data_IF_018119449631
#
_entry.id   IF_018119449631
#
_cell.length_a   1.000
_cell.length_b   1.000
_cell.length_c   1.000
_cell.angle_alpha   90.00
_cell.angle_beta   90.00
_cell.angle_gamma   90.00
#
_symmetry.space_group_name_H-M   'P 1'
#
loop_
_entity.id
_entity.type
_entity.pdbx_description
1 polymer ?
#
# COMPACT_ATOMS: atom_id res chain seq x y z
N UNK A 1 -3.43 32.07 25.29
CA UNK A 1 -2.28 30.81 25.96
C UNK A 1 -1.05 30.74 24.69
N UNK A 2 -0.15 31.38 24.54
CA UNK A 2 0.77 30.75 23.56
C UNK A 2 1.02 30.04 23.67
N UNK A 3 0.31 28.91 22.01
CA UNK A 3 0.75 27.66 21.66
C UNK A 3 2.55 27.70 21.36
N UNK A 4 3.28 27.13 21.88
CA UNK A 4 5.27 27.11 22.16
C UNK A 4 4.99 26.43 20.51
N UNK A 5 5.70 26.83 19.30
CA UNK A 5 5.78 25.86 18.83
C UNK A 5 6.74 24.85 18.72
N UNK A 6 5.70 23.22 18.34
CA UNK A 6 6.17 22.26 18.40
C UNK A 6 7.59 22.04 17.56
N UNK A 7 8.61 21.73 18.16
CA UNK A 7 10.04 21.56 17.80
C UNK A 7 9.51 20.97 16.41
N UNK A 8 10.42 20.73 15.15
CA UNK A 8 10.38 20.01 13.91
C UNK A 8 10.50 18.87 13.86
N UNK A 9 11.00 18.09 14.83
CA UNK A 9 11.24 16.48 15.25
C UNK A 9 9.89 15.99 15.74
N UNK A 10 9.40 16.73 16.34
CA UNK A 10 7.83 16.03 16.85
C UNK A 10 6.72 16.52 15.84
N UNK A 11 6.68 17.35 15.01
CA UNK A 11 5.72 17.39 13.82
C UNK A 11 5.82 16.82 12.75
N UNK A 12 7.67 16.50 12.15
CA UNK A 12 7.83 15.10 11.27
C UNK A 12 7.50 13.80 12.36
N UNK A 13 7.59 13.65 13.06
CA UNK A 13 7.33 12.08 13.64
C UNK A 13 5.94 11.84 13.93
N UNK A 14 5.08 12.86 13.70
CA UNK A 14 3.58 13.39 13.86
C UNK A 14 3.19 13.14 12.43
N UNK A 15 3.92 13.67 11.45
CA UNK A 15 3.55 13.55 10.25
C UNK A 15 4.00 12.03 9.58
N UNK A 16 4.66 11.35 10.06
CA UNK A 16 5.44 9.81 9.53
C UNK A 16 4.25 8.60 10.47
N UNK A 17 3.79 9.24 11.55
CA UNK A 17 2.84 8.28 12.01
C UNK A 17 1.50 8.91 11.88
N UNK A 18 0.91 9.48 11.07
CA UNK A 18 0.12 9.73 10.49
C UNK A 18 -0.59 8.84 9.10
N UNK A 19 0.86 8.54 8.22
CA UNK A 19 1.22 7.63 7.27
C UNK A 19 1.17 6.26 7.77
N UNK A 20 1.53 5.90 8.82
CA UNK A 20 1.28 4.86 9.36
C UNK A 20 0.34 4.15 9.91
N UNK A 21 -0.56 5.37 10.19
CA UNK A 21 -2.24 5.09 10.95
C UNK A 21 -2.84 5.02 9.61
N UNK A 22 -2.66 6.13 8.69
CA UNK A 22 -3.24 5.57 7.38
C UNK A 22 -3.23 4.18 6.70
N UNK A 23 -2.34 3.76 6.33
CA UNK A 23 -1.88 2.24 5.74
C UNK A 23 -2.18 1.13 7.21
N UNK A 24 -2.47 1.39 7.81
CA UNK A 24 -2.55 -0.05 9.39
C UNK A 24 -4.52 0.49 9.00
N UNK A 25 -5.03 1.47 9.09
CA UNK A 25 -6.46 1.17 9.01
C UNK A 25 -7.03 0.79 7.32
N UNK A 26 -6.26 1.23 6.75
CA UNK A 26 -6.45 0.71 5.53
C UNK A 26 -6.13 -1.00 5.04
N UNK A 27 -4.91 -0.98 5.72
CA UNK A 27 -4.89 -2.78 5.85
C UNK A 27 -6.03 -3.61 6.52
N UNK A 28 -6.39 -3.55 7.58
CA UNK A 28 -7.39 -3.59 8.39
C UNK A 28 -8.72 -3.71 7.75
N UNK A 29 -9.35 -2.33 6.69
CA UNK A 29 -10.40 -2.56 5.61
C UNK A 29 -10.24 -3.26 4.75
N UNK A 30 -9.42 -3.43 4.09
CA UNK A 30 -8.66 -4.40 3.12
C UNK A 30 -8.78 -5.88 3.29
N UNK A 31 -8.40 -6.25 4.22
CA UNK A 31 -8.79 -7.77 5.06
C UNK A 31 -9.74 -7.94 5.31
N UNK A 32 -10.46 -6.95 5.86
CA UNK A 32 -12.29 -6.94 6.21
C UNK A 32 -12.86 -7.31 5.17
N UNK A 33 -12.56 -6.63 3.59
CA UNK A 33 -13.20 -6.82 2.25
C UNK A 33 -12.94 -8.16 2.14
N UNK A 34 -11.75 -8.47 1.81
CA UNK A 34 -11.47 -10.15 1.55
C UNK A 34 -11.95 -11.02 1.57
N UNK A 35 -11.85 -11.19 3.84
CA UNK A 35 -12.53 -11.85 4.59
C UNK A 35 -13.98 -11.95 3.94
N UNK A 36 -14.73 -10.95 3.60
CA UNK A 36 -16.32 -10.72 3.25
C UNK A 36 -16.74 -11.19 1.51
N UNK A 37 -15.78 -11.19 0.89
CA UNK A 37 -16.11 -11.86 -0.59
C UNK A 37 -15.29 -13.06 -0.72
N UNK A 38 -14.68 -13.54 0.41
CA UNK A 38 -14.38 -15.00 0.42
C UNK A 38 -15.39 -16.01 0.99
N UNK A 39 -15.77 -14.75 2.02
CA UNK A 39 -17.41 -15.57 2.60
C UNK A 39 -18.56 -16.30 1.60
N UNK A 40 -18.25 -15.28 0.62
CA UNK A 40 -19.54 -14.48 -0.81
C UNK A 40 -19.37 -16.18 -1.86
N UNK A 41 -19.23 -16.91 -1.60
CA UNK A 41 -18.69 -18.03 -2.61
C UNK A 41 -20.22 -18.57 -3.50
N UNK A 42 -20.12 -18.11 -4.66
CA UNK A 42 -21.30 -18.11 -5.76
C UNK A 42 -21.51 -19.78 -6.10
N UNK A 43 -20.47 -20.98 -5.67
CA UNK A 43 -20.40 -22.29 -5.70
C UNK A 43 -21.52 -23.12 -4.80
N UNK A 44 -21.22 -21.87 -3.61
CA UNK A 44 -21.90 -22.75 -2.42
C UNK A 44 -23.44 -22.11 -3.04
N UNK A 45 -23.90 -21.07 -3.09
CA UNK A 45 -25.40 -20.26 -3.30
C UNK A 45 -26.40 -21.22 -4.15
N UNK A 46 -26.73 -22.08 -3.99
CA UNK A 46 -28.20 -23.39 -4.49
C UNK A 46 -29.22 -21.59 -5.21
N UNK A 47 -29.05 -21.33 -6.31
CA UNK A 47 -29.78 -20.64 -7.20
C UNK A 47 -31.33 -20.93 -6.83
N UNK A 48 -32.63 -20.37 -6.81
CA UNK A 48 -33.60 -20.56 -7.11
C UNK A 48 -34.31 -20.27 -8.29
N UNK A 49 -34.98 -21.05 -8.91
CA UNK A 49 -35.31 -21.23 -10.54
C UNK A 49 -36.59 -20.93 -10.27
N UNK A 50 -36.72 -18.90 -9.74
CA UNK A 50 -38.37 -18.27 -9.76
C UNK A 50 -37.84 -17.20 -10.51
N UNK A 51 -38.61 -17.22 -11.36
CA UNK A 51 -38.60 -16.00 -12.56
C UNK A 51 -40.06 -15.73 -12.38
N UNK A 52 -40.06 -14.05 -12.29
CA UNK A 52 -40.96 -13.02 -12.49
C UNK A 52 -40.94 -12.26 -13.41
N UNK A 53 -42.80 -12.24 -13.66
CA UNK A 53 -43.27 -11.56 -15.02
C UNK A 53 -43.24 -9.93 -14.03
N UNK A 54 -42.33 -9.04 -15.13
CA UNK A 54 -42.93 -7.74 -14.75
C UNK A 54 -44.12 -6.95 -15.28
N UNK A 55 -44.86 -6.17 -15.58
CA UNK A 55 -45.40 -5.55 -16.38
C UNK A 55 -45.22 -4.54 -16.98
N UNK A 56 -45.20 -4.21 -18.52
CA UNK A 56 -43.82 -3.31 -18.97
C UNK A 56 -43.00 -4.27 -19.66
N UNK A 57 -41.56 -3.21 -20.25
CA UNK A 57 -40.18 -3.76 -20.43
C UNK A 57 -39.83 -3.91 -19.24
N UNK A 58 -38.85 -5.24 -19.11
CA UNK A 58 -38.75 -6.01 -20.29
C UNK A 58 -39.18 -6.87 -20.60
N UNK A 59 -39.55 -7.52 -21.63
CA UNK A 59 -40.22 -9.00 -22.43
C UNK A 59 -39.76 -10.03 -21.66
N UNK A 60 -38.52 -10.37 -21.42
CA UNK A 60 -38.28 -11.62 -20.61
C UNK A 60 -38.28 -11.58 -19.26
N UNK A 61 -38.38 -12.67 -18.48
CA UNK A 61 -38.94 -13.15 -17.39
C UNK A 61 -37.88 -12.55 -16.35
N UNK A 62 -38.10 -12.00 -15.43
CA UNK A 62 -37.00 -11.41 -14.76
C UNK A 62 -37.06 -12.44 -13.67
N UNK A 63 -35.36 -12.72 -13.18
CA UNK A 63 -34.94 -13.46 -11.89
C UNK A 63 -34.32 -12.72 -11.14
N UNK A 64 -35.19 -12.63 -10.44
CA UNK A 64 -34.67 -11.45 -8.95
C UNK A 64 -33.56 -12.56 -7.92
N UNK A 65 -33.61 -13.54 -7.91
CA UNK A 65 -32.53 -14.50 -6.90
C UNK A 65 -31.12 -14.46 -8.10
N UNK A 66 -31.02 -14.63 -9.02
CA UNK A 66 -30.00 -14.54 -9.87
C UNK A 66 -29.21 -12.94 -10.05
N UNK A 67 -29.97 -12.22 -9.49
CA UNK A 67 -29.86 -10.58 -9.83
C UNK A 67 -29.54 -10.41 -8.73
N UNK A 68 -30.18 -10.64 -7.79
CA UNK A 68 -29.66 -10.21 -6.37
C UNK A 68 -28.26 -11.24 -6.22
N UNK A 69 -28.22 -12.03 -6.24
CA UNK A 69 -26.82 -12.94 -5.99
C UNK A 69 -25.75 -12.54 -6.76
N UNK A 70 -25.76 -12.18 -8.24
CA UNK A 70 -24.83 -11.82 -9.25
C UNK A 70 -24.43 -10.13 -8.55
N UNK A 71 -25.61 -9.35 -8.69
CA UNK A 71 -25.71 -8.27 -7.43
C UNK A 71 -24.37 -7.98 -6.01
N UNK A 72 -24.62 -8.90 -5.39
CA UNK A 72 -23.93 -9.24 -4.26
C UNK A 72 -23.08 -9.37 -4.55
N UNK A 73 -22.36 -10.51 -5.59
CA UNK A 73 -21.07 -10.77 -5.83
C UNK A 73 -20.41 -9.13 -5.94
N UNK A 74 -20.47 -8.67 -7.29
CA UNK A 74 -20.50 -7.43 -8.04
C UNK A 74 -19.61 -6.47 -6.46
N UNK A 75 -20.91 -6.44 -5.72
CA UNK A 75 -20.54 -5.11 -4.66
C UNK A 75 -19.03 -5.54 -3.92
N UNK A 76 -19.21 -7.05 -3.90
CA UNK A 76 -18.04 -6.79 -2.61
C UNK A 76 -16.50 -7.42 -3.38
N UNK A 77 -16.74 -7.79 -4.50
CA UNK A 77 -15.95 -7.44 -5.73
C UNK A 77 -14.79 -6.45 -6.07
N UNK A 78 -15.83 -4.81 -6.32
CA UNK A 78 -15.75 -3.53 -6.08
C UNK A 78 -15.22 -3.07 -4.50
N UNK A 79 -15.71 -3.45 -3.56
CA UNK A 79 -15.41 -3.34 -2.50
C UNK A 79 -13.84 -3.73 -2.03
N UNK A 80 -13.68 -5.22 -2.52
CA UNK A 80 -12.58 -5.76 -2.65
C UNK A 80 -11.62 -4.74 -3.01
N UNK A 81 -11.56 -4.57 -4.49
CA UNK A 81 -10.26 -4.11 -5.30
C UNK A 81 -10.69 -2.33 -4.97
N UNK A 82 -11.88 -1.87 -4.77
CA UNK A 82 -11.55 -0.41 -3.96
C UNK A 82 -9.98 -0.47 -2.70
N UNK A 83 -10.72 -1.02 -1.76
CA UNK A 83 -9.31 -1.36 -0.08
C UNK A 83 -7.78 -1.83 -0.82
N UNK A 84 -8.04 -2.75 -1.63
CA UNK A 84 -6.71 -3.14 -2.18
C UNK A 84 -5.95 -1.65 -2.97
N UNK A 85 -6.60 -1.07 -3.55
CA UNK A 85 -5.66 0.11 -4.15
C UNK A 85 -5.89 0.74 -2.91
N UNK A 86 -6.37 1.62 -2.29
CA UNK A 86 -6.35 2.48 -0.68
C UNK A 86 -5.51 1.60 -0.15
N UNK A 87 -5.18 0.35 0.11
CA UNK A 87 -4.31 -0.08 1.06
C UNK A 87 -2.83 0.00 0.24
N UNK A 88 -2.63 -0.52 -0.66
CA UNK A 88 -1.40 -0.37 -1.81
C UNK A 88 -0.25 1.49 -1.84
N UNK A 89 -2.03 1.98 -2.04
CA UNK A 89 -1.16 3.48 -1.76
C UNK A 89 -0.85 4.12 -0.56
N UNK A 90 -1.67 3.85 0.30
CA UNK A 90 -1.00 3.99 1.52
C UNK A 90 0.35 3.95 2.74
N UNK A 91 0.17 2.25 1.92
CA UNK A 91 1.51 1.66 2.58
C UNK A 91 2.65 2.13 1.24
N UNK A 92 2.74 2.50 -0.03
CA UNK A 92 3.69 3.36 -0.22
C UNK A 92 3.98 4.77 0.04
N UNK A 93 2.94 4.96 0.42
CA UNK A 93 3.04 6.58 1.29
C UNK A 93 3.94 6.64 2.52
N UNK A 94 3.55 5.67 3.14
CA UNK A 94 4.08 5.28 4.53
C UNK A 94 5.60 4.68 3.99
N UNK A 95 5.97 4.14 3.54
CA UNK A 95 7.49 3.64 2.64
C UNK A 95 7.94 4.48 2.72
N UNK A 96 7.97 5.45 1.02
CA UNK A 96 8.41 6.58 0.70
C UNK A 96 8.74 7.71 1.63
N UNK A 97 7.52 8.18 2.07
CA UNK A 97 7.42 8.88 3.25
C UNK A 97 8.64 9.03 4.20
N UNK A 98 8.41 7.86 4.97
CA UNK A 98 9.24 7.18 6.23
C UNK A 98 10.99 7.28 6.00
N UNK A 99 11.07 7.02 4.54
CA UNK A 99 12.58 6.35 3.71
C UNK A 99 12.70 7.85 3.55
N UNK A 100 12.07 9.01 3.20
CA UNK A 100 12.50 10.60 2.38
C UNK A 100 12.55 11.38 3.91
N UNK A 101 11.76 11.06 5.04
CA UNK A 101 12.09 11.61 6.25
C UNK A 101 13.64 10.99 7.06
N UNK A 102 13.73 9.73 6.75
CA UNK A 102 15.45 9.59 7.05
C UNK A 102 16.31 9.84 6.42
N UNK A 103 16.40 9.99 5.06
CA UNK A 103 17.22 10.57 4.59
C UNK A 103 17.50 12.43 4.73
N UNK A 104 16.29 12.96 4.80
CA UNK A 104 16.27 14.45 5.20
C UNK A 104 17.20 14.42 6.47
N UNK A 105 16.74 13.84 7.32
CA UNK A 105 17.18 13.89 8.68
C UNK A 105 18.98 13.54 8.49
N UNK A 106 18.87 12.46 8.09
CA UNK A 106 20.56 12.16 8.02
C UNK A 106 21.43 12.89 7.25
N UNK A 107 20.96 13.85 6.32
CA UNK A 107 21.86 15.26 5.58
C UNK A 107 21.61 16.36 6.66
N UNK A 108 21.04 16.02 7.55
CA UNK A 108 21.66 17.26 8.81
C UNK A 108 20.55 18.25 8.15
N UNK A 109 19.12 18.48 7.76
CA UNK A 109 18.13 19.05 7.61
C UNK A 109 16.92 18.78 8.62
N UNK A 110 16.46 19.73 8.11
CA UNK A 110 15.32 19.97 9.56
C UNK A 110 13.72 20.04 9.06
N UNK A 111 12.82 18.93 8.46
CA UNK A 111 11.73 18.91 7.77
C UNK A 111 11.05 18.93 9.04
N UNK A 112 9.74 20.00 8.41
CA UNK A 112 8.61 19.75 9.59
C UNK A 112 7.90 19.32 9.52
N UNK A 113 7.91 18.61 7.88
CA UNK A 113 6.61 17.50 7.65
C UNK A 113 7.55 16.34 6.80
N UNK A 114 6.69 15.40 6.55
CA UNK A 114 7.12 14.61 5.33
C UNK A 114 6.13 15.69 3.88
N UNK A 115 7.16 15.10 2.78
CA UNK A 115 6.81 16.01 1.77
C UNK A 115 6.65 14.85 0.58
N UNK A 116 5.56 15.21 0.05
CA UNK A 116 5.11 13.75 -1.22
C UNK A 116 4.31 14.94 -1.82
N UNK A 117 4.56 14.03 -3.82
CA UNK A 117 3.87 14.51 -4.47
C UNK A 117 2.79 14.08 -4.63
N UNK A 118 1.71 14.41 -5.24
CA UNK A 118 0.21 14.04 -6.11
C UNK A 118 0.15 14.43 -7.25
N UNK A 119 -0.33 13.15 -8.25
CA UNK A 119 -0.41 13.22 -9.44
C UNK A 119 -2.01 14.63 -9.56
N UNK A 120 -2.41 14.77 -10.50
CA UNK A 120 -3.64 15.91 -10.97
C UNK A 120 -4.81 15.05 -10.62
N UNK A 121 -4.60 13.28 -11.02
CA UNK A 121 -5.69 12.32 -10.54
C UNK A 121 -5.40 12.05 -8.92
N UNK A 122 -5.04 12.84 -8.02
CA UNK A 122 -4.45 12.60 -7.01
C UNK A 122 -3.92 11.12 -5.91
N UNK A 123 -3.05 10.92 -6.99
CA UNK A 123 -2.10 9.52 -6.96
C UNK A 123 -1.21 10.05 -6.25
N UNK A 124 -0.57 9.18 -5.69
CA UNK A 124 0.60 9.42 -5.03
C UNK A 124 2.32 9.53 -6.01
N UNK A 125 2.46 10.56 -5.75
CA UNK A 125 3.68 10.84 -6.76
C UNK A 125 5.15 10.80 -5.94
N UNK A 126 6.09 9.97 -5.98
CA UNK A 126 6.89 9.53 -5.53
C UNK A 126 8.48 10.58 -6.02
N UNK A 127 9.20 11.05 -5.19
CA UNK A 127 10.06 11.65 -5.76
C UNK A 127 11.16 11.46 -6.47
N UNK A 128 11.99 11.55 -7.84
CA UNK A 128 12.21 10.68 -8.27
C UNK A 128 13.72 9.87 -7.85
N UNK A 129 14.52 11.09 -7.07
CA UNK A 129 15.27 11.12 -6.18
C UNK A 129 15.27 9.91 -4.94
N UNK A 130 14.18 9.02 -4.59
CA UNK A 130 13.81 7.89 -3.95
C UNK A 130 13.38 6.88 -4.65
N UNK A 131 13.31 6.83 -5.97
CA UNK A 131 13.17 5.58 -6.90
C UNK A 131 14.22 5.00 -7.60
N UNK A 132 14.75 4.34 -7.12
CA UNK A 132 14.40 3.39 -6.03
C UNK A 132 15.22 3.70 -4.60
N UNK A 133 14.80 3.77 -3.41
CA UNK A 133 15.28 3.91 -2.34
C UNK A 133 16.97 3.03 -2.14
N UNK A 134 17.45 3.78 -1.89
CA UNK A 134 19.37 3.19 -1.65
C UNK A 134 19.37 1.75 -1.11
N UNK A 135 19.89 0.95 -1.34
CA UNK A 135 19.93 -0.37 -0.57
C UNK A 135 20.29 -0.31 0.49
N UNK A 136 21.55 0.74 0.98
CA UNK A 136 21.79 1.18 1.97
C UNK A 136 21.30 2.47 2.32
N UNK A 137 20.84 2.72 3.54
CA UNK A 137 20.85 3.96 4.14
C UNK A 137 22.29 4.60 5.22
N UNK A 138 23.62 5.27 4.69
CA UNK A 138 24.34 5.88 5.18
C UNK A 138 24.05 6.72 6.76
N UNK A 139 24.62 6.19 7.71
CA UNK A 139 23.83 7.07 8.96
C UNK A 139 23.35 5.81 9.85
N UNK A 140 22.81 4.61 8.49
CA UNK A 140 22.32 3.95 9.77
C UNK A 140 23.36 2.34 9.83
N UNK A 141 24.41 2.52 9.64
CA UNK A 141 25.24 1.09 9.92
C UNK A 141 25.22 0.18 11.30
N UNK A 142 24.90 1.77 12.40
CA UNK A 142 25.19 1.42 13.68
C UNK A 142 22.97 0.74 14.24
N UNK A 143 22.55 1.17 13.89
CA UNK A 143 21.00 0.57 14.21
C UNK A 143 21.16 -0.52 14.40
N UNK A 144 20.96 -1.17 15.51
CA UNK A 144 20.75 -2.82 15.61
C UNK A 144 19.47 -3.67 14.72
N UNK A 145 18.49 -2.89 14.08
CA UNK A 145 18.06 -3.50 13.29
C UNK A 145 17.95 -3.41 11.39
N UNK A 146 19.32 -2.76 11.24
CA UNK A 146 19.77 -2.12 9.90
C UNK A 146 19.65 -3.07 8.79
N UNK A 147 19.76 -4.28 8.85
CA UNK A 147 20.03 -5.48 8.34
C UNK A 147 18.13 -6.24 7.98
N UNK A 148 17.39 -5.93 8.87
CA UNK A 148 16.13 -6.33 8.94
C UNK A 148 15.31 -4.87 8.05
N UNK A 149 15.75 -3.47 7.89
CA UNK A 149 15.04 -3.24 7.11
C UNK A 149 15.82 -3.50 5.21
N UNK A 150 17.02 -3.49 5.67
CA UNK A 150 17.79 -3.81 4.06
C UNK A 150 16.98 -4.99 3.48
N UNK A 151 16.63 -6.11 4.37
CA UNK A 151 16.13 -7.22 4.00
C UNK A 151 14.48 -6.98 3.04
N UNK A 152 13.96 -5.70 4.09
CA UNK A 152 12.26 -5.27 3.65
C UNK A 152 12.01 -4.66 2.69
N UNK A 153 13.41 -3.71 2.15
CA UNK A 153 13.73 -2.97 1.15
C UNK A 153 13.48 -4.19 -0.04
N UNK A 154 14.47 -5.03 0.25
CA UNK A 154 14.85 -5.57 -0.94
C UNK A 154 13.40 -6.48 -1.64
N UNK A 155 12.77 -6.75 -0.15
CA UNK A 155 11.37 -7.78 -0.21
C UNK A 155 10.50 -7.35 -0.91
N UNK A 156 10.30 -6.04 -0.70
CA UNK A 156 9.85 -5.01 -1.33
C UNK A 156 10.18 -4.52 -2.78
N UNK A 157 11.41 -4.34 -2.96
CA UNK A 157 12.13 -4.16 -4.60
C UNK A 157 11.37 -5.27 -5.34
N UNK A 158 11.67 -6.71 -5.10
CA UNK A 158 11.13 -7.78 -5.52
C UNK A 158 9.68 -7.58 -6.39
N UNK A 159 9.08 -7.62 -4.91
CA UNK A 159 7.36 -7.08 -5.64
C UNK A 159 7.63 -6.83 -6.57
N UNK A 160 7.91 -5.12 -6.57
CA UNK A 160 7.56 -4.36 -7.40
C UNK A 160 8.22 -4.28 -8.83
N UNK A 161 9.66 -5.13 -8.88
CA UNK A 161 9.93 -5.69 -10.63
C UNK A 161 9.37 -6.37 -10.80
N UNK A 162 8.78 -7.29 -10.00
CA UNK A 162 7.67 -8.80 -10.21
C UNK A 162 6.44 -7.94 -11.02
N UNK A 163 6.11 -6.76 -10.29
CA UNK A 163 4.82 -6.33 -11.22
C UNK A 163 4.84 -5.77 -12.81
N UNK A 164 6.46 -4.87 -12.55
CA UNK A 164 6.97 -4.37 -13.93
C UNK A 164 6.88 -5.84 -15.19
N UNK A 165 7.52 -6.88 -14.23
CA UNK A 165 7.66 -7.95 -15.58
C UNK A 165 6.41 -8.35 -15.83
N UNK A 166 5.43 -8.43 -15.04
CA UNK A 166 4.31 -9.39 -15.54
C UNK A 166 3.24 -8.44 -16.32
N UNK A 167 3.51 -7.01 -15.99
CA UNK A 167 2.80 -5.95 -16.83
C UNK A 167 3.54 -6.15 -18.31
N UNK A 168 4.66 -6.09 -18.34
CA UNK A 168 5.70 -6.43 -19.85
C UNK A 168 5.53 -7.89 -20.25
N UNK A 169 5.01 -8.83 -19.98
CA UNK A 169 4.44 -10.25 -20.12
C UNK A 169 3.44 -9.90 -20.89
N UNK A 170 2.45 -8.97 -20.25
CA UNK A 170 0.77 -9.22 -20.55
C UNK A 170 0.64 -8.12 -21.79
N UNK A 171 1.41 -7.25 -21.84
CA UNK A 171 2.01 -6.41 -22.84
C UNK A 171 2.12 -6.80 -24.82
N UNK A 172 2.48 -8.25 -24.57
CA UNK A 172 2.57 -9.18 -25.51
C UNK A 172 1.28 -10.07 -26.34
N UNK A 173 1.61 -9.46 -27.58
CA UNK A 173 0.10 -10.12 -28.47
C UNK A 173 0.20 -11.33 -28.44
N UNK A 174 1.33 -12.43 -27.80
CA UNK A 174 1.65 -13.46 -28.24
C UNK A 174 2.27 -14.20 -26.82
N UNK A 175 1.63 -14.74 -25.84
CA UNK A 175 2.69 -15.45 -25.16
C UNK A 175 2.73 -17.35 -25.18
N UNK A 176 3.60 -17.82 -24.80
CA UNK A 176 3.84 -19.16 -24.84
C UNK A 176 3.81 -20.08 -23.77
N UNK A 177 3.14 -21.24 -23.76
CA UNK A 177 3.02 -21.60 -22.21
C UNK A 177 3.57 -21.33 -20.80
N UNK A 178 4.96 -21.32 -21.45
CA UNK A 178 5.83 -21.09 -20.50
C UNK A 178 5.90 -19.46 -19.45
N UNK A 179 6.11 -18.50 -20.55
CA UNK A 179 5.45 -17.18 -20.46
C UNK A 179 4.15 -16.56 -19.65
N UNK A 180 3.31 -17.33 -20.01
CA UNK A 180 1.87 -17.26 -19.25
C UNK A 180 2.31 -18.16 -18.08
N UNK A 181 2.87 -18.86 -17.54
CA UNK A 181 2.97 -19.44 -16.23
C UNK A 181 4.06 -18.49 -15.57
N UNK A 182 4.84 -18.04 -16.33
CA UNK A 182 5.60 -16.88 -15.34
C UNK A 182 4.77 -15.26 -15.40
N UNK A 183 4.28 -15.34 -15.75
CA UNK A 183 3.19 -14.21 -15.65
C UNK A 183 2.56 -14.41 -14.81
N UNK A 184 2.16 -15.75 -14.32
CA UNK A 184 0.78 -15.78 -13.44
C UNK A 184 2.05 -15.93 -11.79
N UNK A 185 2.63 -16.21 -12.20
CA UNK A 185 3.98 -16.41 -10.68
C UNK A 185 4.21 -15.02 -10.39
N UNK A 186 4.78 -14.10 -11.24
CA UNK A 186 5.04 -13.15 -11.25
C UNK A 186 3.55 -11.88 -10.78
N UNK A 187 2.49 -12.00 -11.19
CA UNK A 187 1.57 -11.44 -10.53
C UNK A 187 1.06 -11.98 -9.10
N UNK A 188 1.31 -13.17 -8.65
CA UNK A 188 1.14 -13.60 -7.02
C UNK A 188 1.84 -12.98 -6.75
N UNK A 189 3.42 -12.63 -7.01
CA UNK A 189 4.56 -12.08 -6.17
C UNK A 189 3.81 -10.77 -6.03
N UNK A 190 3.93 -9.92 -7.53
CA UNK A 190 3.50 -8.47 -7.16
C UNK A 190 2.39 -7.97 -6.17
N UNK A 191 1.40 -9.27 -6.33
CA UNK A 191 0.28 -8.97 -5.30
C UNK A 191 0.96 -8.83 -3.57
N UNK A 192 1.81 -9.36 -3.30
CA UNK A 192 2.59 -8.89 -2.59
C UNK A 192 3.14 -7.39 -1.63
N UNK A 193 2.89 -6.49 -2.97
CA UNK A 193 3.94 -5.35 -2.90
C UNK A 193 2.90 -4.17 -1.36
N UNK A 194 2.09 -4.33 -1.14
CA UNK A 194 1.13 -3.69 -0.32
C UNK A 194 1.58 -3.38 0.48
N UNK A 195 1.77 -5.47 1.56
CA UNK A 195 2.35 -5.92 2.21
C UNK A 195 4.28 -5.63 2.63
N UNK A 196 4.52 -5.75 1.70
CA UNK A 196 5.97 -5.58 2.12
C UNK A 196 6.25 -4.10 1.90
N UNK A 197 5.75 -3.09 1.28
CA UNK A 197 6.26 -1.55 1.60
C UNK A 197 5.68 -1.20 2.63
N UNK A 198 4.44 -2.07 3.58
CA UNK A 198 3.89 -1.48 4.98
C UNK A 198 5.13 -2.20 5.55
N UNK A 199 5.31 -2.96 5.77
CA UNK A 199 6.38 -3.88 6.40
C UNK A 199 7.76 -3.08 6.44
N UNK A 200 8.60 -2.75 5.21
CA UNK A 200 9.72 -1.97 5.79
C UNK A 200 8.65 -0.14 5.94
N UNK A 201 7.84 -0.13 6.03
CA UNK A 201 7.79 1.25 6.31
C UNK A 201 7.75 1.03 7.74
N UNK A 202 6.99 0.21 8.82
CA UNK A 202 7.18 0.00 9.71
C UNK A 202 8.51 -0.30 10.89
N UNK A 203 9.50 -0.80 9.77
CA UNK A 203 11.15 -0.72 10.42
C UNK A 203 11.64 0.67 9.78
N UNK A 204 11.38 1.47 8.94
CA UNK A 204 11.58 2.85 8.75
C UNK A 204 11.03 3.91 9.64
N UNK A 205 10.11 3.73 10.43
CA UNK A 205 9.49 4.54 11.42
C UNK A 205 10.56 4.00 12.50
N UNK A 206 11.03 3.17 12.86
CA UNK A 206 11.78 2.85 14.27
C UNK A 206 13.10 3.03 13.58
N UNK A 207 13.67 2.98 12.35
CA UNK A 207 14.81 4.13 11.99
C UNK A 207 14.72 5.26 11.90
N UNK A 208 14.26 5.97 11.51
CA UNK A 208 13.83 7.49 11.57
C UNK A 208 13.85 7.78 13.38
N UNK A 209 13.22 6.83 14.20
CA UNK A 209 13.22 7.20 15.63
C UNK A 209 14.66 7.41 16.10
N UNK A 210 15.50 6.42 15.86
CA UNK A 210 17.26 6.11 15.75
C UNK A 210 17.51 7.62 15.05
N UNK A 211 17.43 7.95 13.92
CA UNK A 211 18.24 8.71 13.50
C UNK A 211 18.02 10.38 13.99
N UNK A 212 16.56 10.43 14.97
CA UNK A 212 16.38 11.89 15.41
C UNK A 212 17.02 11.85 16.81
N UNK A 213 17.38 10.62 17.48
CA UNK A 213 18.53 10.82 18.69
C UNK A 213 19.36 12.23 19.14
N UNK A 214 19.96 12.48 17.75
CA UNK A 214 20.80 13.58 18.19
C UNK A 214 20.16 14.81 17.71
N UNK A 215 19.47 14.83 16.94
CA UNK A 215 18.32 16.46 17.03
C UNK A 215 17.71 16.67 18.41
N UNK A 216 17.13 15.28 19.08
CA UNK A 216 16.55 15.40 20.60
C UNK A 216 17.57 15.86 21.46
N UNK A 217 18.54 15.18 21.83
CA UNK A 217 19.70 15.30 22.53
C UNK A 217 19.99 16.78 22.41
N UNK A 218 20.51 17.49 21.36
CA UNK A 218 20.68 18.89 20.85
C UNK A 218 19.76 19.73 21.41
N UNK A 219 18.48 19.57 21.34
CA UNK A 219 17.05 20.20 21.73
C UNK A 219 16.86 20.43 23.94
N UNK A 220 17.52 19.02 24.55
CA UNK A 220 17.60 19.01 25.63
C UNK A 220 18.32 19.69 26.30
N UNK A 221 19.38 19.93 25.35
CA UNK A 221 20.69 20.27 26.20
C UNK A 221 20.62 22.46 25.90
N UNK A 222 19.65 22.90 24.92
CA UNK A 222 19.29 24.59 25.30
C UNK A 222 18.46 24.60 26.66
#
# INVERSE_FOLDING_TARGET
>A
MSRTPLPWFESLTDSVFALGAAARETRTAHQAAQAAAAQYDLGRIRLLDGAVTIPGPPSFPVRPHDRAVMGIGKALQECRDRMERLYTEAALGYAYGTAWAILRVLDDQEPPRVELGLTAEGHLTIPGELAPIPPTIEGLYRWRDNAKLEQARQRWWECDSAGEYASALDDEDYLADHEAYEMHQAYDEARGLADAAYAYGVLAESALRYALLGARARHTHL
#
